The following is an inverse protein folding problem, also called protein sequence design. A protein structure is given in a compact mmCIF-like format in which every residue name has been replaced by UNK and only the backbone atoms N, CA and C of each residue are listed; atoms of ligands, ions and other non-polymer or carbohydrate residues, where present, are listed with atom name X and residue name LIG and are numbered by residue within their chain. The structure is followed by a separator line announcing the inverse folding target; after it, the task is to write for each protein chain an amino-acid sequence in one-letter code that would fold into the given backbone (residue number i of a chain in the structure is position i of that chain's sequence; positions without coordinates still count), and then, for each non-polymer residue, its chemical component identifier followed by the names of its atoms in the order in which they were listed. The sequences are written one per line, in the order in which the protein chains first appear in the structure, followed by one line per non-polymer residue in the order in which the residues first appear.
data_IF_962204796524
#
_entry.id   IF_962204796524
#
_cell.length_a   1.000
_cell.length_b   1.000
_cell.length_c   1.000
_cell.angle_alpha   90.00
_cell.angle_beta   90.00
_cell.angle_gamma   90.00
#
_symmetry.space_group_name_H-M   'P 1'
#
loop_
_entity.id
_entity.type
_entity.pdbx_description
1 polymer ?
#
# COMPACT_ATOMS: atom_id res chain seq x y z
N UNK A 1 -16.27 53.27 12.98
CA UNK A 1 -16.31 52.88 11.66
C UNK A 1 -15.32 52.33 11.38
N UNK A 2 -13.98 53.18 11.93
CA UNK A 2 -12.56 52.01 11.17
C UNK A 2 -12.36 50.63 11.83
N UNK A 3 -13.21 50.20 12.74
CA UNK A 3 -12.92 49.04 13.48
C UNK A 3 -13.13 47.53 12.55
N UNK A 4 -14.32 47.91 11.42
CA UNK A 4 -14.78 46.69 10.83
C UNK A 4 -13.90 46.84 9.43
N UNK A 5 -13.44 47.59 8.92
CA UNK A 5 -12.24 47.61 7.64
C UNK A 5 -10.58 46.41 7.95
N UNK A 6 -10.77 46.26 9.26
CA UNK A 6 -9.70 45.55 9.76
C UNK A 6 -9.80 44.92 10.73
N UNK A 7 -10.76 44.58 11.47
CA UNK A 7 -11.51 43.64 12.16
C UNK A 7 -11.88 42.18 11.86
N UNK A 8 -12.92 42.87 9.91
CA UNK A 8 -13.41 41.57 9.57
C UNK A 8 -12.68 41.11 8.57
N UNK A 9 -11.57 41.38 7.42
CA UNK A 9 -10.87 40.33 7.18
C UNK A 9 -10.16 39.31 8.05
N UNK A 10 -9.49 40.25 8.79
CA UNK A 10 -8.71 39.18 9.94
C UNK A 10 -9.83 37.74 10.43
N UNK A 11 -10.78 38.16 10.91
CA UNK A 11 -12.15 37.24 11.15
C UNK A 11 -12.33 36.02 9.82
N UNK A 12 -11.90 37.02 8.65
CA UNK A 12 -12.85 35.70 7.98
C UNK A 12 -11.48 35.14 7.33
N UNK A 13 -10.08 35.81 7.52
CA UNK A 13 -9.44 35.02 7.20
C UNK A 13 -8.99 33.99 8.66
N UNK A 14 -9.33 33.67 9.54
CA UNK A 14 -9.14 33.42 11.13
C UNK A 14 -10.24 32.01 10.75
N UNK A 15 -11.16 32.80 10.18
CA UNK A 15 -12.86 31.57 10.10
C UNK A 15 -12.34 30.59 8.60
N UNK A 16 -11.62 31.25 7.94
CA UNK A 16 -10.77 30.67 6.70
C UNK A 16 -9.87 29.71 7.09
N UNK A 17 -9.11 30.09 7.55
CA UNK A 17 -7.76 29.04 7.72
C UNK A 17 -8.18 28.13 8.99
N UNK A 18 -8.53 28.46 9.76
CA UNK A 18 -8.77 27.19 11.12
C UNK A 18 -9.61 25.84 10.07
N UNK A 19 -10.54 26.04 9.10
CA UNK A 19 -10.89 24.92 8.67
C UNK A 19 -9.82 24.23 7.99
N UNK A 20 -9.08 24.93 7.19
CA UNK A 20 -7.90 24.61 6.47
C UNK A 20 -6.93 23.71 7.17
N UNK A 21 -6.61 24.05 8.14
CA UNK A 21 -5.52 24.23 9.48
C UNK A 21 -5.77 22.61 10.21
N UNK A 22 -7.25 22.66 10.62
CA UNK A 22 -7.76 21.52 10.99
C UNK A 22 -7.94 20.58 9.94
N UNK A 23 -8.26 20.75 8.75
CA UNK A 23 -7.90 19.71 7.73
C UNK A 23 -6.58 19.18 7.31
N UNK A 24 -5.61 19.94 7.45
CA UNK A 24 -4.08 19.28 6.98
C UNK A 24 -4.01 18.91 8.33
N UNK A 25 -3.95 19.47 9.27
CA UNK A 25 -3.51 18.91 10.71
C UNK A 25 -3.88 17.30 10.64
N UNK A 26 -5.11 17.33 10.76
CA UNK A 26 -5.63 15.83 10.52
C UNK A 26 -5.26 14.91 9.52
N UNK A 27 -5.05 15.45 8.33
CA UNK A 27 -4.62 14.45 7.21
C UNK A 27 -3.10 14.08 7.66
N UNK A 28 -2.34 15.10 8.40
CA UNK A 28 -1.12 14.95 8.28
C UNK A 28 -1.07 13.76 9.68
N UNK A 29 -1.62 13.66 10.55
CA UNK A 29 -2.06 13.17 11.52
C UNK A 29 -2.36 11.87 11.05
N UNK A 30 -3.37 11.66 10.41
CA UNK A 30 -3.76 10.55 9.60
C UNK A 30 -2.63 9.74 8.70
N UNK A 31 -1.75 10.32 8.08
CA UNK A 31 -0.40 9.81 6.93
C UNK A 31 0.79 9.37 8.18
N UNK A 32 0.76 10.04 9.36
CA UNK A 32 1.08 9.41 10.48
C UNK A 32 0.94 8.64 11.18
N UNK A 33 0.19 8.13 11.64
CA UNK A 33 -0.63 6.97 12.15
C UNK A 33 -0.59 5.61 11.22
N UNK A 34 -0.64 5.94 9.68
CA UNK A 34 -0.58 4.57 9.08
C UNK A 34 0.72 4.31 8.98
N UNK A 35 2.02 4.92 9.20
CA UNK A 35 3.18 4.18 9.74
C UNK A 35 3.46 3.13 10.27
N UNK A 36 2.41 3.53 11.22
CA UNK A 36 2.50 2.58 12.46
C UNK A 36 1.19 1.67 12.26
N UNK A 37 -0.02 1.57 11.73
CA UNK A 37 -0.92 0.83 11.53
C UNK A 37 -1.21 0.14 10.32
N UNK A 38 -0.47 -1.14 10.66
CA UNK A 38 -0.33 -2.17 9.45
C UNK A 38 -1.76 -2.90 9.21
N UNK A 39 -2.74 -2.17 9.14
CA UNK A 39 -4.37 -2.79 9.02
C UNK A 39 -4.92 -2.24 8.21
N UNK A 40 -4.25 -1.53 7.12
CA UNK A 40 -5.34 -1.14 5.99
C UNK A 40 -4.75 -2.94 5.33
N UNK A 41 -5.83 -4.02 4.95
CA UNK A 41 -5.90 -4.49 3.83
C UNK A 41 -5.86 -4.11 2.24
N UNK A 42 -4.41 -3.46 1.96
CA UNK A 42 -4.27 -3.59 0.74
C UNK A 42 -4.72 -4.59 0.23
N UNK A 43 -5.76 -5.16 -0.48
CA UNK A 43 -5.75 -6.52 -1.34
C UNK A 43 -4.37 -6.44 -2.10
N UNK A 44 -2.97 -7.18 -1.99
CA UNK A 44 -1.93 -7.33 -2.39
C UNK A 44 -2.60 -8.72 -3.00
N UNK A 45 -2.18 -8.58 -4.30
CA UNK A 45 -2.18 -9.91 -5.05
C UNK A 45 -1.02 -10.73 -4.79
N UNK A 46 -0.55 -10.81 -3.55
CA UNK A 46 0.49 -11.58 -2.72
C UNK A 46 -0.74 -12.76 -1.93
N UNK A 47 -1.27 -13.58 -3.25
CA UNK A 47 -1.17 -15.01 -3.26
C UNK A 47 -0.41 -15.71 -4.66
N UNK A 48 0.83 -14.83 -4.71
CA UNK A 48 2.10 -15.92 -5.26
C UNK A 48 2.51 -17.06 -3.70
N UNK A 49 1.62 -18.08 -4.07
CA UNK A 49 1.47 -19.58 -3.44
C UNK A 49 2.66 -20.17 -4.55
N UNK A 50 3.57 -19.77 -4.10
CA UNK A 50 4.28 -20.71 -5.28
C UNK A 50 5.68 -20.59 -4.45
N UNK A 51 5.62 -21.91 -3.75
CA UNK A 51 6.50 -22.25 -3.33
C UNK A 51 8.02 -22.39 -4.50
N UNK A 52 9.11 -21.57 -4.74
CA UNK A 52 10.01 -21.03 -5.84
C UNK A 52 11.09 -22.40 -5.81
N UNK A 53 10.78 -23.67 -6.48
CA UNK A 53 11.44 -24.68 -6.19
C UNK A 53 12.21 -24.61 -7.51
N UNK A 54 13.39 -25.53 -7.16
CA UNK A 54 13.87 -25.51 -8.19
C UNK A 54 13.85 -26.78 -9.47
N UNK A 55 13.65 -27.23 -11.06
CA UNK A 55 13.71 -27.69 -11.99
C UNK A 55 14.92 -28.69 -11.45
N UNK A 56 14.66 -30.45 -10.82
CA UNK A 56 16.16 -31.10 -10.41
C UNK A 56 16.94 -31.68 -12.09
N UNK A 57 15.95 -31.03 -13.33
CA UNK A 57 16.38 -31.61 -14.38
C UNK A 57 17.65 -30.31 -15.03
N UNK A 58 17.12 -28.98 -14.67
CA UNK A 58 17.77 -27.79 -15.63
C UNK A 58 18.38 -26.57 -14.27
N UNK A 59 17.55 -27.32 -12.79
CA UNK A 59 17.99 -26.17 -11.83
C UNK A 59 17.65 -24.56 -11.82
N UNK A 60 16.77 -24.44 -13.28
CA UNK A 60 16.11 -23.39 -13.01
C UNK A 60 15.02 -23.02 -11.83
N UNK A 61 14.55 -21.92 -11.42
CA UNK A 61 13.75 -22.15 -10.56
C UNK A 61 12.06 -21.49 -11.20
N UNK A 62 11.71 -22.45 -10.64
CA UNK A 62 10.17 -22.87 -11.15
C UNK A 62 9.06 -22.37 -10.56
N UNK A 63 7.75 -21.83 -10.61
CA UNK A 63 6.80 -21.98 -9.69
C UNK A 63 5.84 -23.27 -9.21
N UNK A 64 5.27 -23.30 -8.53
CA UNK A 64 5.20 -24.24 -7.84
C UNK A 64 3.62 -25.16 -8.49
N UNK A 65 3.04 -24.25 -8.91
CA UNK A 65 1.78 -24.76 -10.01
C UNK A 65 2.27 -25.70 -11.41
N UNK A 66 3.98 -25.91 -11.63
CA UNK A 66 4.01 -26.17 -12.78
C UNK A 66 4.22 -27.65 -13.15
N UNK A 67 3.54 -28.46 -13.76
CA UNK A 67 3.57 -29.65 -13.83
C UNK A 67 5.02 -30.05 -14.83
N UNK A 68 5.30 -29.14 -15.71
CA UNK A 68 6.40 -29.53 -16.87
C UNK A 68 6.92 -28.41 -16.63
N UNK A 69 8.64 -28.37 -16.88
CA UNK A 69 9.60 -26.92 -16.85
C UNK A 69 9.42 -26.68 -18.36
N UNK A 70 8.96 -25.39 -18.68
CA UNK A 70 8.70 -24.53 -19.47
C UNK A 70 10.06 -24.86 -20.53
N UNK A 71 11.36 -24.72 -19.43
CA UNK A 71 12.59 -24.24 -20.28
C UNK A 71 13.53 -25.75 -20.72
N UNK A 72 12.82 -26.95 -19.87
CA UNK A 72 13.52 -28.43 -20.21
C UNK A 72 12.49 -28.82 -20.69
N UNK A 73 11.23 -28.68 -20.55
CA UNK A 73 10.21 -29.57 -20.64
C UNK A 73 10.13 -30.95 -19.77
N UNK A 74 10.98 -31.34 -18.43
CA UNK A 74 11.10 -32.26 -17.31
C UNK A 74 9.57 -32.48 -16.50
N UNK A 75 9.04 -33.17 -16.25
CA UNK A 75 8.08 -33.27 -15.20
C UNK A 75 8.31 -33.13 -14.07
N UNK A 76 7.63 -32.46 -13.57
CA UNK A 76 7.67 -31.72 -11.87
C UNK A 76 7.44 -32.63 -10.81
N UNK A 77 7.58 -33.20 -10.10
CA UNK A 77 6.77 -34.10 -9.01
C UNK A 77 6.32 -33.25 -8.13
N UNK A 78 4.65 -33.23 -8.18
CA UNK A 78 4.01 -32.17 -7.51
C UNK A 78 4.33 -32.39 -5.88
N UNK A 79 4.34 -31.49 -4.82
CA UNK A 79 4.04 -31.65 -3.46
C UNK A 79 2.94 -31.62 -3.01
N UNK A 80 2.51 -32.81 -3.01
CA UNK A 80 1.04 -33.70 -2.26
C UNK A 80 1.33 -33.58 -0.69
N UNK A 81 0.75 -32.21 -0.42
CA UNK A 81 0.56 -32.42 1.14
C UNK A 81 -0.44 -33.21 1.68
#
# INVERSE_FOLDING_TARGET
MMGMMFLWPILMLLFLALPIGLALGGYLLYRKAGSTGGLMPVPSPARATGYARACPSCGRFLQEDWINCPHCGAEIPQATS
#
